data_IF_666626333316
#
_entry.id   IF_666626333316
#
_cell.length_a   1.000
_cell.length_b   1.000
_cell.length_c   1.000
_cell.angle_alpha   90.00
_cell.angle_beta   90.00
_cell.angle_gamma   90.00
#
_symmetry.space_group_name_H-M   'P 1'
#
loop_
_entity.id
_entity.type
_entity.pdbx_description
1 polymer ?
#
# COMPACT_ATOMS: atom_id res chain seq x y z
N UNK A 1 27.60 -30.91 47.13
CA UNK A 1 28.17 -30.06 46.13
C UNK A 1 27.59 -30.39 44.60
N UNK A 2 26.45 -29.59 44.59
CA UNK A 2 25.93 -29.46 43.23
C UNK A 2 25.07 -27.84 42.84
N UNK A 3 26.25 -27.37 42.14
CA UNK A 3 25.84 -26.03 41.46
C UNK A 3 26.35 -26.66 40.21
N UNK A 4 25.23 -25.54 39.30
CA UNK A 4 25.31 -25.66 37.96
C UNK A 4 23.72 -26.14 36.97
N UNK A 5 23.41 -25.44 36.69
CA UNK A 5 22.43 -25.28 35.60
C UNK A 5 21.64 -24.21 35.15
N UNK A 6 21.72 -22.91 34.83
CA UNK A 6 21.23 -21.85 34.99
C UNK A 6 21.62 -21.00 34.06
N UNK A 7 21.81 -21.24 32.53
CA UNK A 7 22.47 -20.92 31.60
C UNK A 7 22.02 -20.86 30.30
N UNK A 8 21.26 -21.86 29.89
CA UNK A 8 20.90 -22.49 28.46
C UNK A 8 19.35 -22.14 28.08
N UNK A 9 18.27 -21.30 28.40
CA UNK A 9 17.30 -21.23 28.48
C UNK A 9 16.95 -20.12 27.97
N UNK A 10 18.05 -19.15 28.13
CA UNK A 10 18.10 -17.26 27.31
C UNK A 10 18.18 -17.42 26.43
N UNK A 11 19.22 -18.01 25.55
CA UNK A 11 19.73 -18.06 23.83
C UNK A 11 18.59 -18.56 23.13
N UNK A 12 17.78 -19.49 23.77
CA UNK A 12 16.54 -20.52 22.66
C UNK A 12 15.94 -19.55 22.69
N UNK A 13 15.26 -19.06 23.50
CA UNK A 13 14.17 -18.35 23.21
C UNK A 13 14.22 -16.69 22.32
N UNK A 14 15.44 -16.28 22.48
CA UNK A 14 15.66 -15.03 21.50
C UNK A 14 15.72 -15.81 20.41
N UNK A 15 16.27 -16.87 20.42
CA UNK A 15 16.18 -17.77 18.51
C UNK A 15 15.28 -17.80 17.99
N UNK A 16 14.21 -18.37 18.33
CA UNK A 16 13.01 -18.77 18.51
C UNK A 16 12.03 -17.26 18.07
N UNK A 17 12.04 -16.70 19.12
CA UNK A 17 11.45 -15.05 18.64
C UNK A 17 11.63 -14.42 17.63
N UNK A 18 13.50 -14.42 17.27
CA UNK A 18 13.91 -13.52 15.98
C UNK A 18 13.26 -14.31 14.73
N UNK A 19 12.98 -16.26 14.67
CA UNK A 19 12.27 -16.37 13.15
C UNK A 19 10.98 -16.67 13.16
N UNK A 20 10.20 -16.83 14.62
CA UNK A 20 8.81 -16.15 13.95
C UNK A 20 8.80 -14.68 13.65
N UNK A 21 9.30 -13.56 14.52
CA UNK A 21 8.74 -12.28 13.95
C UNK A 21 9.69 -12.29 12.17
N UNK A 22 10.86 -12.82 11.91
CA UNK A 22 11.09 -12.63 10.34
C UNK A 22 10.30 -13.22 9.59
N UNK A 23 9.62 -14.12 10.15
CA UNK A 23 8.76 -15.15 9.28
C UNK A 23 6.87 -14.30 9.44
N UNK A 24 6.70 -13.41 10.43
CA UNK A 24 5.54 -12.79 10.37
C UNK A 24 5.68 -11.76 9.89
N UNK A 25 6.78 -10.84 9.44
CA UNK A 25 7.41 -9.69 9.18
C UNK A 25 7.29 -10.17 7.13
N UNK A 26 7.94 -11.15 6.62
CA UNK A 26 8.02 -11.27 5.35
C UNK A 26 6.47 -11.52 4.72
N UNK A 27 5.68 -12.45 5.52
CA UNK A 27 4.02 -12.60 5.56
C UNK A 27 3.01 -11.20 5.36
N UNK A 28 3.37 -10.63 6.36
CA UNK A 28 2.85 -9.25 6.39
C UNK A 28 3.53 -8.17 5.01
N UNK A 29 4.56 -8.08 4.64
CA UNK A 29 5.22 -7.39 3.33
C UNK A 29 4.29 -7.83 2.90
N UNK A 30 4.55 -9.19 1.86
CA UNK A 30 3.99 -9.83 0.88
C UNK A 30 2.74 -9.75 0.70
N UNK A 31 1.37 -9.21 1.61
CA UNK A 31 0.19 -9.14 1.78
C UNK A 31 0.02 -7.65 1.93
N UNK A 32 0.75 -6.55 2.18
CA UNK A 32 0.57 -5.26 2.65
C UNK A 32 -0.11 -5.43 4.01
N UNK A 33 -0.18 -5.95 4.75
CA UNK A 33 -1.41 -6.20 6.05
C UNK A 33 -0.31 -5.79 7.89
N UNK A 34 -1.00 -5.08 8.24
CA UNK A 34 -0.53 -4.49 9.54
C UNK A 34 -0.13 -6.16 10.69
N UNK A 35 1.31 -5.65 11.21
CA UNK A 35 1.88 -7.43 11.84
C UNK A 35 0.89 -7.42 13.07
N UNK A 36 0.36 -6.38 13.35
CA UNK A 36 -0.56 -6.14 15.08
C UNK A 36 -1.78 -6.83 14.61
N UNK A 37 -2.16 -6.18 13.24
CA UNK A 37 -3.92 -6.37 13.56
C UNK A 37 -4.52 -7.55 12.72
N UNK A 38 -3.08 -7.80 11.46
CA UNK A 38 -3.34 -8.45 10.35
C UNK A 38 -4.67 -8.21 9.16
N UNK A 39 -4.88 -6.55 9.35
CA UNK A 39 -5.76 -6.21 8.27
C UNK A 39 -4.90 -5.53 7.36
N UNK A 40 -5.34 -5.23 5.98
CA UNK A 40 -4.48 -4.50 4.99
C UNK A 40 -4.14 -2.46 5.38
N UNK A 41 -2.93 -2.74 5.25
CA UNK A 41 -2.44 -1.15 5.75
C UNK A 41 -3.73 -0.08 4.93
N UNK A 42 -3.51 -0.58 3.56
CA UNK A 42 -3.95 0.52 2.95
C UNK A 42 -5.59 0.92 3.36
N UNK A 43 -6.44 0.51 3.75
CA UNK A 43 -7.94 0.29 4.13
C UNK A 43 -8.30 1.62 5.37
N UNK A 44 -6.93 2.45 6.01
CA UNK A 44 -6.98 3.49 6.79
C UNK A 44 -5.84 3.57 7.05
N UNK A 45 -5.68 5.11 8.01
CA UNK A 45 -4.31 5.82 8.26
C UNK A 45 -3.64 4.49 8.87
N UNK A 46 -2.48 5.13 8.34
CA UNK A 46 -0.98 4.34 8.18
C UNK A 46 -0.15 4.50 9.64
N UNK A 47 0.99 4.20 10.59
CA UNK A 47 1.50 4.59 11.25
C UNK A 47 2.79 3.52 11.57
N UNK A 48 3.91 4.67 12.16
CA UNK A 48 5.20 4.27 12.13
C UNK A 48 5.42 4.55 13.81
N UNK A 49 6.33 3.05 14.26
CA UNK A 49 6.81 2.93 15.66
C UNK A 49 8.10 3.89 15.98
N UNK A 50 8.33 4.55 16.81
CA UNK A 50 9.29 5.87 17.40
C UNK A 50 9.69 5.88 18.71
N UNK A 51 11.66 5.88 18.63
CA UNK A 51 11.73 6.05 19.78
C UNK A 51 11.65 7.57 20.47
N UNK A 52 12.06 7.61 21.54
CA UNK A 52 12.07 8.77 22.37
C UNK A 52 12.78 10.45 21.57
N UNK A 53 13.17 9.94 20.76
CA UNK A 53 13.41 11.12 19.91
C UNK A 53 12.82 11.87 18.83
N UNK A 54 11.84 10.60 18.57
CA UNK A 54 11.23 10.73 17.33
C UNK A 54 11.65 9.75 15.82
N UNK A 55 12.76 9.29 16.13
CA UNK A 55 12.97 8.46 14.89
C UNK A 55 12.52 6.89 14.68
N UNK A 56 12.26 6.25 13.87
CA UNK A 56 11.51 5.00 13.36
C UNK A 56 12.51 4.14 14.05
N UNK A 57 11.66 3.31 14.56
CA UNK A 57 12.54 1.77 15.19
C UNK A 57 12.48 0.75 14.33
N UNK A 58 11.61 0.99 13.33
CA UNK A 58 11.71 -0.45 12.21
C UNK A 58 10.78 -0.09 10.75
N UNK A 59 11.39 -0.35 9.87
CA UNK A 59 11.05 -0.02 8.34
C UNK A 59 9.43 -0.84 8.18
N UNK A 60 8.93 -1.67 8.96
CA UNK A 60 7.60 -1.72 8.75
C UNK A 60 6.67 -0.64 9.68
N UNK A 61 5.14 -0.85 8.66
CA UNK A 61 4.65 -0.09 8.79
C UNK A 61 2.95 -1.05 9.52
N UNK A 62 1.78 0.12 10.38
CA UNK A 62 0.94 -0.09 11.00
C UNK A 62 -0.30 0.34 10.59
N UNK A 63 -1.15 -0.29 10.79
CA UNK A 63 -2.68 0.67 11.12
C UNK A 63 -2.35 1.22 11.96
N UNK A 64 -2.71 2.73 12.32
CA UNK A 64 -2.31 3.22 13.38
C UNK A 64 -3.68 3.17 14.56
N UNK A 65 -4.74 2.60 14.26
CA UNK A 65 -5.40 2.33 15.80
C UNK A 65 -4.83 1.03 16.13
N UNK A 66 -4.47 0.19 15.75
CA UNK A 66 -3.44 -0.79 15.80
C UNK A 66 -2.28 -1.00 16.79
N UNK A 67 -1.37 -0.05 16.05
CA UNK A 67 -0.12 0.71 16.82
C UNK A 67 -0.77 1.41 18.37
N UNK A 68 -1.56 1.85 18.05
CA UNK A 68 -1.87 3.02 19.74
C UNK A 68 -2.72 2.17 20.48
N UNK A 69 -3.24 1.12 20.35
CA UNK A 69 -4.01 -0.07 21.54
C UNK A 69 -2.51 -0.67 21.80
N UNK A 70 -1.59 -1.03 20.87
CA UNK A 70 -0.44 -1.77 21.21
C UNK A 70 0.26 -1.36 22.27
N UNK A 71 0.51 0.05 22.20
CA UNK A 71 1.32 1.18 22.98
C UNK A 71 1.01 0.99 24.04
N UNK A 72 -0.91 1.35 24.48
CA UNK A 72 -1.46 1.60 25.51
C UNK A 72 -1.87 0.33 26.40
N UNK A 73 -1.69 -1.02 26.00
CA UNK A 73 -1.62 -1.95 26.36
C UNK A 73 -0.39 -2.48 27.30
N UNK A 74 0.78 -2.42 26.33
CA UNK A 74 2.03 -2.49 27.10
C UNK A 74 2.26 -1.31 28.02
N UNK A 75 1.82 -0.31 28.37
CA UNK A 75 1.82 0.40 30.03
C UNK A 75 0.74 0.20 30.58
N UNK A 76 -0.10 -0.59 30.69
CA UNK A 76 -0.84 -1.26 31.70
C UNK A 76 -0.64 -2.23 32.58
N UNK A 77 0.45 -2.96 31.72
CA UNK A 77 0.94 -4.38 32.78
C UNK A 77 1.97 -4.03 33.57
N UNK A 78 1.64 -4.98 34.80
CA UNK A 78 2.04 -4.69 36.35
C UNK A 78 3.88 -5.41 36.36
N UNK A 79 4.67 -5.03 35.33
CA UNK A 79 5.96 -5.44 34.97
C UNK A 79 7.20 -4.54 34.25
N UNK A 80 7.51 -3.48 34.55
CA UNK A 80 8.41 -2.86 33.91
C UNK A 80 8.27 -2.32 32.58
N UNK A 81 7.33 -2.09 32.38
CA UNK A 81 6.35 -1.10 31.83
C UNK A 81 6.58 -0.36 30.16
N UNK A 82 7.60 -0.83 29.59
CA UNK A 82 8.16 -0.51 28.37
C UNK A 82 7.41 -1.30 27.18
N UNK A 83 6.90 -0.51 26.43
CA UNK A 83 6.56 -0.86 24.65
C UNK A 83 7.34 -1.58 24.30
N UNK A 84 7.76 -2.52 23.64
CA UNK A 84 9.00 -3.00 22.74
C UNK A 84 8.43 -3.47 21.44
N UNK A 85 9.47 -2.55 20.30
CA UNK A 85 9.11 -3.04 18.63
C UNK A 85 8.92 -4.25 19.32
N UNK A 86 8.09 -5.01 18.55
CA UNK A 86 7.98 -6.88 17.80
C UNK A 86 8.99 -7.14 17.10
N UNK A 87 9.61 -6.45 16.19
CA UNK A 87 10.89 -6.43 15.31
C UNK A 87 12.35 -6.09 15.49
N UNK A 88 12.39 -4.93 16.67
CA UNK A 88 13.38 -4.52 17.21
C UNK A 88 13.99 -4.56 18.41
N UNK A 89 13.11 -5.06 19.07
CA UNK A 89 12.89 -5.19 20.49
C UNK A 89 14.00 -3.71 21.42
N UNK A 90 13.65 -2.66 20.33
CA UNK A 90 14.01 -1.61 20.98
C UNK A 90 12.31 -0.32 21.47
N UNK A 91 12.67 0.10 22.83
CA UNK A 91 11.98 0.70 23.44
C UNK A 91 11.05 1.39 22.51
N UNK A 92 9.43 1.62 22.66
CA UNK A 92 8.47 2.46 21.58
C UNK A 92 8.16 3.53 22.61
N UNK A 93 8.99 5.04 22.33
CA UNK A 93 8.24 6.20 22.84
C UNK A 93 6.78 6.43 22.41
N UNK A 94 6.62 6.18 21.13
CA UNK A 94 5.22 6.28 20.62
C UNK A 94 4.76 6.34 19.38
N UNK A 95 3.93 6.39 18.92
CA UNK A 95 3.44 6.25 16.96
C UNK A 95 2.98 7.43 16.97
N UNK A 96 3.78 7.39 15.29
CA UNK A 96 3.38 7.99 14.37
C UNK A 96 2.48 8.11 13.13
N UNK A 97 1.67 8.86 13.11
CA UNK A 97 0.88 8.59 11.75
C UNK A 97 1.73 9.32 10.32
N UNK A 98 1.24 8.33 9.26
CA UNK A 98 2.54 8.74 8.20
C UNK A 98 1.62 9.86 7.34
N UNK A 99 1.84 10.92 6.86
CA UNK A 99 1.08 11.71 5.86
C UNK A 99 1.12 11.08 5.02
N UNK A 100 0.03 11.53 4.35
CA UNK A 100 -0.22 11.62 2.69
C UNK A 100 0.72 12.19 1.94
N UNK A 101 1.20 11.30 0.77
CA UNK A 101 2.24 11.69 0.01
C UNK A 101 1.34 13.28 -1.23
N UNK A 102 0.20 12.83 -1.39
CA UNK A 102 -0.31 14.32 -1.52
C UNK A 102 -0.72 15.72 -1.12
N UNK A 103 -0.99 15.11 0.32
CA UNK A 103 -1.06 16.71 0.94
C UNK A 103 0.04 16.64 2.00
N UNK A 104 1.08 15.74 2.50
CA UNK A 104 2.60 16.62 3.13
C UNK A 104 3.56 15.48 2.70
N UNK A 105 3.83 16.10 1.23
CA UNK A 105 4.97 15.49 0.91
C UNK A 105 6.43 15.17 1.38
N UNK A 106 6.51 16.09 2.80
CA UNK A 106 7.90 15.92 2.96
C UNK A 106 7.65 15.32 4.79
N UNK A 107 6.40 15.68 4.56
CA UNK A 107 6.01 14.63 6.33
C UNK A 107 6.08 13.11 5.71
N UNK A 108 5.64 12.55 4.36
CA UNK A 108 5.65 11.34 3.99
C UNK A 108 7.33 11.15 3.82
N UNK A 109 7.94 11.81 2.92
CA UNK A 109 9.34 11.21 3.10
C UNK A 109 10.18 11.37 4.27
N UNK A 110 9.55 11.97 5.17
CA UNK A 110 10.60 11.93 6.56
C UNK A 110 10.25 10.24 7.43
N UNK A 111 8.73 9.92 7.08
CA UNK A 111 8.33 8.96 7.61
C UNK A 111 8.56 7.69 6.53
N UNK A 112 8.95 7.76 6.04
CA UNK A 112 9.70 6.74 5.34
C UNK A 112 10.72 6.04 4.69
N UNK A 113 11.77 7.29 5.38
CA UNK A 113 13.15 7.46 5.50
C UNK A 113 13.13 6.59 6.95
N UNK A 114 13.67 5.53 6.79
CA UNK A 114 13.48 4.22 7.82
C UNK A 114 14.92 4.38 8.54
N UNK A 115 15.94 4.75 8.07
CA UNK A 115 17.44 4.57 8.79
C UNK A 115 17.76 5.54 8.56
N UNK A 116 17.03 6.90 8.03
CA UNK A 116 17.51 7.99 8.44
C UNK A 116 18.62 9.02 7.61
N UNK A 117 18.77 8.75 6.35
CA UNK A 117 19.98 8.82 5.54
C UNK A 117 19.70 9.84 4.89
N UNK A 118 18.19 10.24 4.75
CA UNK A 118 17.95 11.61 4.39
C UNK A 118 17.22 11.60 2.82
N UNK A 119 17.58 10.42 2.29
CA UNK A 119 16.79 9.94 0.86
C UNK A 119 16.35 8.39 1.08
N UNK A 120 15.43 7.71 0.06
CA UNK A 120 14.18 6.92 0.09
C UNK A 120 15.30 5.62 -1.05
N UNK A 121 15.58 4.27 -0.12
CA UNK A 121 15.62 3.40 -1.19
C UNK A 121 14.54 3.08 -1.74
N UNK A 122 14.76 2.35 -2.98
CA UNK A 122 13.63 0.99 -3.77
C UNK A 122 12.77 0.55 -2.19
N UNK A 123 13.28 -0.24 -1.62
CA UNK A 123 12.63 -0.54 -0.39
C UNK A 123 11.70 0.01 0.32
N UNK A 124 12.24 1.30 1.03
CA UNK A 124 11.58 2.14 1.60
C UNK A 124 10.33 2.77 0.44
N UNK A 125 10.28 3.01 -0.44
CA UNK A 125 9.69 3.47 -1.18
C UNK A 125 8.38 2.80 -1.59
N UNK A 126 8.91 0.96 -2.01
CA UNK A 126 7.51 0.48 -2.00
C UNK A 126 6.96 -0.16 -1.26
N UNK A 127 7.63 0.05 0.03
CA UNK A 127 7.22 -0.49 1.52
C UNK A 127 5.52 0.53 1.80
N UNK A 128 6.22 1.80 1.37
CA UNK A 128 5.91 2.78 1.43
C UNK A 128 4.18 3.10 0.80
N UNK A 129 4.08 2.76 -0.72
CA UNK A 129 3.38 2.78 -1.48
C UNK A 129 2.52 1.75 -1.16
N UNK A 130 3.00 0.55 -1.41
CA UNK A 130 1.86 -0.89 -0.77
C UNK A 130 1.13 -0.38 0.29
N UNK A 131 1.78 0.23 1.89
CA UNK A 131 0.90 0.88 2.91
C UNK A 131 0.36 1.55 2.96
N UNK A 132 -0.14 2.56 1.69
CA UNK A 132 -0.79 3.65 1.69
C UNK A 132 -1.75 3.61 0.56
N UNK A 133 -1.64 3.08 -0.23
CA UNK A 133 -1.99 3.40 -1.48
C UNK A 133 -2.92 1.63 -2.15
N UNK A 134 -4.12 1.76 -2.40
CA UNK A 134 -5.14 0.42 -3.08
C UNK A 134 -4.45 0.17 -4.53
N UNK A 135 -3.47 -0.12 -4.36
CA UNK A 135 -2.60 -0.80 -6.08
C UNK A 135 -1.75 -2.21 -5.45
N UNK A 136 -2.28 -3.05 -6.79
CA UNK A 136 -1.81 -3.98 -6.91
C UNK A 136 -0.11 -4.40 -6.01
N UNK A 137 -0.08 -4.85 -5.17
CA UNK A 137 1.25 -4.95 -4.72
C UNK A 137 2.08 -5.64 -5.50
N UNK A 138 1.73 -6.59 -6.61
CA UNK A 138 2.61 -6.67 -7.88
C UNK A 138 3.05 -5.97 -8.90
N UNK A 139 2.14 -5.01 -9.42
CA UNK A 139 2.45 -3.83 -10.21
C UNK A 139 3.32 -3.00 -9.63
N UNK A 140 3.75 -2.61 -8.24
CA UNK A 140 4.15 -1.98 -7.29
C UNK A 140 5.46 -2.82 -6.89
N UNK A 141 5.27 -3.89 -7.00
CA UNK A 141 6.91 -4.91 -6.81
C UNK A 141 7.50 -4.72 -8.14
N UNK A 142 7.45 -4.10 -9.62
CA UNK A 142 8.15 -3.79 -10.36
C UNK A 142 9.20 -2.69 -10.03
N UNK A 143 8.74 -1.70 -9.20
CA UNK A 143 9.55 -0.85 -9.14
C UNK A 143 10.64 -1.22 -7.76
N UNK A 144 10.68 -2.59 -7.28
CA UNK A 144 12.03 -2.89 -6.94
C UNK A 144 12.94 -3.43 -7.51
N UNK A 145 12.32 -4.22 -8.59
CA UNK A 145 13.38 -4.92 -9.66
C UNK A 145 13.80 -4.38 -10.81
N UNK A 146 12.67 -3.17 -11.50
CA UNK A 146 13.21 -2.81 -12.66
C UNK A 146 13.96 -1.78 -12.22
N UNK A 147 14.79 -1.01 -13.47
CA UNK A 147 15.90 -0.15 -13.77
C UNK A 147 14.93 0.78 -14.36
N UNK A 148 13.73 0.63 -15.24
CA UNK A 148 13.75 1.40 -16.16
C UNK A 148 12.52 2.02 -15.65
N UNK A 149 11.65 1.40 -14.80
CA UNK A 149 10.65 1.64 -13.98
C UNK A 149 11.25 2.99 -12.69
N UNK A 150 12.13 2.29 -11.93
CA UNK A 150 12.71 3.27 -10.79
C UNK A 150 13.64 4.52 -11.92
N UNK A 151 14.52 4.45 -12.77
CA UNK A 151 14.87 5.75 -13.22
C UNK A 151 13.99 6.78 -14.06
N UNK A 152 12.44 6.26 -13.91
CA UNK A 152 11.49 7.37 -14.01
C UNK A 152 11.54 8.32 -13.18
N UNK A 153 12.02 8.25 -11.54
CA UNK A 153 12.17 8.89 -10.48
C UNK A 153 13.87 9.27 -10.12
N UNK A 154 14.18 8.17 -9.90
CA UNK A 154 15.81 8.23 -10.00
C UNK A 154 16.65 8.83 -11.03
N UNK A 155 16.26 10.40 -11.28
CA UNK A 155 16.88 11.05 -12.47
C UNK A 155 18.63 11.22 -12.42
N UNK A 156 19.15 11.71 -11.10
CA UNK A 156 20.81 11.76 -11.13
C UNK A 156 21.38 10.19 -10.98
N UNK A 157 20.40 9.04 -10.88
CA UNK A 157 21.17 7.42 -10.78
C UNK A 157 21.99 7.43 -9.71
N UNK A 158 21.71 8.01 -8.42
CA UNK A 158 22.25 8.04 -7.36
C UNK A 158 21.63 6.38 -6.88
N UNK A 159 20.50 5.42 -7.24
CA UNK A 159 20.38 4.44 -6.90
C UNK A 159 18.94 4.89 -5.45
N UNK A 160 18.86 5.92 -5.33
CA UNK A 160 18.00 6.20 -4.51
C UNK A 160 17.36 7.64 -4.53
N UNK A 161 15.92 7.99 -3.84
CA UNK A 161 15.57 9.23 -4.15
C UNK A 161 15.43 10.29 -3.00
N UNK A 162 16.26 10.92 -3.67
CA UNK A 162 16.03 12.20 -2.93
C UNK A 162 14.59 13.09 -2.69
N UNK A 163 14.55 14.00 -1.97
CA UNK A 163 13.24 14.73 -1.52
C UNK A 163 13.11 15.81 -3.16
N UNK A 164 14.59 16.01 -3.80
CA UNK A 164 14.16 17.23 -4.79
C UNK A 164 13.59 16.12 -6.02
N UNK A 165 13.65 14.56 -6.05
CA UNK A 165 13.46 13.81 -7.16
C UNK A 165 12.20 13.55 -6.87
N UNK A 166 10.93 13.44 -5.07
CA UNK A 166 9.93 13.04 -5.28
C UNK A 166 9.35 14.08 -5.95
N UNK A 167 9.62 15.63 -5.63
CA UNK A 167 8.73 16.37 -5.91
C UNK A 167 9.01 17.19 -7.49
N UNK A 168 9.75 16.61 -8.03
CA UNK A 168 10.28 17.16 -9.76
C UNK A 168 8.95 16.77 -10.45
N UNK A 169 8.47 17.94 -10.52
CA UNK A 169 6.97 18.54 -11.66
C UNK A 169 6.47 17.48 -12.93
N UNK A 170 7.73 17.22 -13.58
CA UNK A 170 7.90 16.62 -15.07
C UNK A 170 7.88 15.16 -14.57
N UNK A 171 8.34 14.39 -14.13
CA UNK A 171 8.71 12.90 -13.28
C UNK A 171 8.65 12.57 -12.16
N UNK A 172 8.64 13.67 -11.21
CA UNK A 172 8.43 13.05 -9.49
C UNK A 172 7.73 11.85 -9.35
N UNK A 173 8.16 11.60 -8.34
CA UNK A 173 7.33 10.25 -7.70
C UNK A 173 5.73 11.08 -7.61
N UNK A 174 5.69 12.27 -6.52
CA UNK A 174 4.38 12.85 -6.25
C UNK A 174 3.55 12.51 -7.55
N UNK A 175 4.09 13.33 -8.74
CA UNK A 175 3.12 13.33 -10.17
C UNK A 175 3.30 11.89 -10.63
N UNK A 176 3.55 10.61 -10.61
CA UNK A 176 3.17 9.60 -10.74
C UNK A 176 2.18 9.37 -9.98
N UNK A 177 2.27 9.63 -8.31
CA UNK A 177 0.85 9.11 -7.38
C UNK A 177 0.05 9.80 -8.21
N UNK A 178 0.01 11.03 -8.10
CA UNK A 178 -1.00 12.22 -8.83
C UNK A 178 -1.71 11.48 -10.20
N UNK A 179 -0.61 11.06 -11.01
CA UNK A 179 -1.13 10.81 -12.48
C UNK A 179 -1.76 9.42 -12.24
N UNK A 180 -1.05 8.73 -11.36
CA UNK A 180 -1.87 7.23 -11.05
C UNK A 180 -3.08 7.38 -10.41
N UNK A 181 -3.50 7.85 -9.79
CA UNK A 181 -4.29 8.53 -8.90
C UNK A 181 -5.59 9.47 -9.20
N UNK A 182 -5.31 10.52 -10.21
CA UNK A 182 -5.85 11.59 -10.04
C UNK A 182 -5.67 11.64 -11.74
N UNK A 183 -4.91 11.38 -12.47
CA UNK A 183 -5.55 11.39 -14.02
C UNK A 183 -6.95 11.30 -14.49
N UNK A 184 -7.30 12.35 -14.23
CA UNK A 184 -8.69 13.26 -15.01
C UNK A 184 -7.75 14.11 -15.95
N UNK A 185 -7.99 13.89 -17.34
CA UNK A 185 -8.31 15.06 -17.77
C UNK A 185 -7.01 15.69 -19.39
N UNK A 186 -5.93 15.00 -19.46
CA UNK A 186 -5.42 15.28 -20.46
C UNK A 186 -4.69 13.96 -21.27
N UNK A 187 -5.18 12.38 -21.53
CA UNK A 187 -5.37 11.47 -22.41
C UNK A 187 -6.45 11.41 -22.90
N UNK A 188 -6.90 12.59 -24.02
CA UNK A 188 -8.03 12.37 -24.55
C UNK A 188 -9.38 12.62 -23.78
N UNK A 189 -10.24 12.29 -24.14
CA UNK A 189 -11.70 12.18 -23.44
C UNK A 189 -12.24 10.98 -23.10
N UNK A 190 -11.91 10.70 -21.29
CA UNK A 190 -12.15 9.40 -21.15
C UNK A 190 -13.65 8.70 -22.16
N UNK A 191 -13.82 7.85 -22.57
CA UNK A 191 -15.03 7.64 -23.61
C UNK A 191 -15.87 7.45 -22.44
N UNK A 192 -16.84 7.99 -23.08
CA UNK A 192 -18.11 7.84 -22.27
C UNK A 192 -18.84 6.39 -21.97
N UNK A 193 -18.81 5.42 -21.13
CA UNK A 193 -19.02 4.32 -20.64
C UNK A 193 -20.70 4.12 -20.86
N UNK A 194 -21.65 5.15 -21.13
CA UNK A 194 -22.93 5.03 -21.68
C UNK A 194 -22.97 5.05 -23.12
N UNK A 195 -22.25 6.02 -23.84
CA UNK A 195 -22.19 6.23 -25.04
C UNK A 195 -21.53 5.03 -25.65
N UNK A 196 -20.36 4.76 -25.43
CA UNK A 196 -19.41 3.94 -26.01
C UNK A 196 -18.50 3.00 -25.24
N UNK A 197 -19.36 1.86 -25.11
CA UNK A 197 -18.71 0.79 -24.11
C UNK A 197 -17.35 0.51 -24.33
N UNK A 198 -17.17 -0.14 -26.01
CA UNK A 198 -16.05 -0.67 -26.55
C UNK A 198 -15.04 0.33 -26.54
N UNK A 199 -15.34 1.46 -26.90
CA UNK A 199 -14.12 2.38 -26.79
C UNK A 199 -13.62 2.63 -25.29
N UNK A 200 -14.40 2.58 -24.11
CA UNK A 200 -14.20 2.59 -22.72
C UNK A 200 -13.53 1.57 -22.38
N UNK A 201 -13.78 0.29 -23.00
CA UNK A 201 -12.87 -0.96 -22.75
C UNK A 201 -11.88 -0.87 -23.02
N UNK A 202 -11.25 -0.72 -24.16
CA UNK A 202 -10.22 -0.65 -25.15
C UNK A 202 -9.05 0.46 -23.99
N UNK A 203 -9.79 1.44 -24.45
CA UNK A 203 -9.03 2.52 -23.96
C UNK A 203 -8.58 2.27 -22.15
N UNK A 204 -9.30 1.47 -21.15
CA UNK A 204 -9.11 1.21 -19.55
C UNK A 204 -8.26 -0.43 -19.82
N UNK A 205 -7.92 -1.18 -20.93
CA UNK A 205 -7.48 -2.32 -21.43
C UNK A 205 -5.70 -1.68 -21.84
N UNK A 206 -5.41 -0.87 -20.66
CA UNK A 206 -3.77 -0.66 -21.03
C UNK A 206 -2.76 -1.35 -21.51
N UNK A 207 -2.92 -2.43 -21.17
CA UNK A 207 -1.68 -3.23 -21.92
C UNK A 207 -2.23 -4.49 -23.50
N UNK A 208 -3.49 -4.10 -23.46
CA UNK A 208 -3.74 -4.68 -24.92
C UNK A 208 -4.05 -6.77 -24.44
N UNK A 209 -4.03 -6.65 -22.86
CA UNK A 209 -3.90 -8.06 -22.75
C UNK A 209 -5.96 -8.58 -22.74
N UNK A 210 -6.54 -7.41 -23.68
CA UNK A 210 -7.86 -8.23 -24.16
C UNK A 210 -8.83 -8.26 -22.79
N UNK A 211 -8.85 -8.26 -21.87
CA UNK A 211 -9.32 -8.65 -20.45
C UNK A 211 -8.70 -7.18 -19.44
N UNK A 212 -10.02 -6.37 -18.47
CA UNK A 212 -9.45 -5.60 -17.64
C UNK A 212 -9.49 -6.27 -16.58
N UNK A 213 -8.29 -6.15 -15.72
CA UNK A 213 -7.92 -6.57 -14.66
C UNK A 213 -9.04 -5.41 -13.56
N UNK A 214 -8.86 -6.21 -12.25
CA UNK A 214 -9.79 -5.75 -10.75
C UNK A 214 -9.11 -4.27 -10.80
N UNK A 215 -7.68 -3.90 -10.38
CA UNK A 215 -7.15 -3.08 -10.50
C UNK A 215 -7.94 -1.53 -12.01
N UNK A 216 -7.77 -2.50 -13.55
CA UNK A 216 -7.73 -1.36 -14.14
C UNK A 216 -9.52 -1.20 -14.18
N UNK A 217 -10.79 -1.60 -13.83
CA UNK A 217 -11.35 -1.77 -14.01
C UNK A 217 -12.15 -0.31 -12.64
N UNK A 218 -11.20 -0.71 -11.40
CA UNK A 218 -11.15 0.01 -10.54
C UNK A 218 -10.99 1.87 -10.42
N UNK A 219 -9.55 1.61 -11.14
CA UNK A 219 -8.99 3.09 -11.79
C UNK A 219 -9.70 3.44 -12.88
N UNK A 220 -10.72 2.75 -13.63
CA UNK A 220 -11.22 3.32 -14.88
C UNK A 220 -13.05 4.01 -14.29
N UNK A 221 -13.21 3.02 -13.01
CA UNK A 221 -14.57 3.82 -12.55
C UNK A 221 -13.74 5.03 -11.73
N UNK A 222 -13.39 5.04 -10.72
CA UNK A 222 -12.70 6.04 -10.25
C UNK A 222 -12.24 7.35 -11.04
N UNK A 223 -12.03 7.19 -12.32
CA UNK A 223 -11.12 8.21 -13.59
C UNK A 223 -12.96 8.96 -14.07
N UNK A 224 -13.27 7.68 -14.40
CA UNK A 224 -14.69 7.75 -15.39
C UNK A 224 -15.74 8.65 -14.75
N UNK A 225 -16.10 8.38 -13.38
CA UNK A 225 -16.86 8.84 -12.38
C UNK A 225 -16.08 9.89 -11.57
N UNK A 226 -15.42 10.37 -11.82
CA UNK A 226 -14.33 11.71 -11.04
C UNK A 226 -14.45 11.57 -9.67
N UNK A 227 -14.59 10.34 -9.02
CA UNK A 227 -14.57 9.70 -7.64
C UNK A 227 -13.18 10.33 -7.30
N UNK A 228 -13.16 10.72 -6.05
CA UNK A 228 -12.03 11.05 -4.89
C UNK A 228 -11.08 9.98 -4.02
N UNK A 229 -10.16 10.52 -3.87
CA UNK A 229 -9.81 9.06 -3.05
C UNK A 229 -10.31 8.65 -1.52
N UNK A 230 -11.24 9.38 -1.21
CA UNK A 230 -11.94 8.92 -0.18
C UNK A 230 -13.07 8.32 -0.95
N UNK A 231 -13.45 8.58 -1.70
CA UNK A 231 -14.65 7.21 -2.80
C UNK A 231 -14.12 6.39 -3.32
N UNK A 232 -12.60 5.84 -3.34
CA UNK A 232 -12.58 5.12 -3.92
C UNK A 232 -12.37 3.29 -3.35
N UNK A 233 -12.19 3.99 -1.73
CA UNK A 233 -12.81 2.62 -0.96
C UNK A 233 -13.81 2.28 -1.00
N UNK A 234 -15.21 2.63 -0.93
CA UNK A 234 -16.12 2.36 -0.64
C UNK A 234 -16.63 1.76 -2.33
N UNK A 235 -15.78 1.99 -3.78
CA UNK A 235 -16.27 1.79 -4.75
C UNK A 235 -15.29 0.42 -4.86
N UNK A 236 -14.33 -0.01 -3.80
CA UNK A 236 -13.19 -0.93 -4.23
C UNK A 236 -14.14 -1.99 -3.16
N UNK A 237 -14.78 -1.29 -2.35
CA UNK A 237 -15.72 -2.21 -1.35
C UNK A 237 -16.91 -3.18 -1.88
N UNK A 238 -17.62 -2.21 -2.82
CA UNK A 238 -18.84 -2.15 -3.32
C UNK A 238 -18.60 -3.58 -4.49
N UNK A 239 -17.17 -2.86 -5.27
CA UNK A 239 -17.06 -3.90 -6.75
C UNK A 239 -16.29 -4.88 -6.55
N UNK A 240 -15.46 -5.49 -5.32
CA UNK A 240 -15.27 -6.35 -4.38
C UNK A 240 -16.47 -7.62 -4.04
N UNK A 241 -17.44 -6.83 -3.34
CA UNK A 241 -18.35 -7.73 -3.43
C UNK A 241 -19.47 -8.34 -4.48
N UNK A 242 -19.14 -7.64 -5.52
CA UNK A 242 -19.95 -8.07 -6.68
C UNK A 242 -18.85 -8.67 -7.60
N UNK A 243 -17.81 -8.76 -7.71
CA UNK A 243 -16.34 -8.73 -8.63
C UNK A 243 -16.88 -10.87 -9.13
N UNK A 244 -17.35 -11.03 -8.29
CA UNK A 244 -17.14 -12.76 -8.48
C UNK A 244 -18.71 -13.07 -9.23
N UNK A 245 -19.75 -12.05 -9.56
CA UNK A 245 -21.21 -11.83 -10.46
C UNK A 245 -20.52 -11.97 -11.88
N UNK A 246 -19.49 -11.03 -12.22
CA UNK A 246 -19.05 -10.67 -13.44
C UNK A 246 -17.95 -12.10 -13.99
N UNK A 247 -16.61 -12.17 -12.80
CA UNK A 247 -15.98 -13.34 -13.04
C UNK A 247 -16.10 -14.18 -13.11
N UNK A 248 -17.26 -15.06 -14.14
CA UNK A 248 -17.90 -15.95 -14.14
C UNK A 248 -16.90 -17.25 -14.64
N UNK A 249 -15.74 -16.97 -15.36
CA UNK A 249 -14.82 -17.98 -14.92
C UNK A 249 -13.37 -18.13 -14.06
N UNK A 250 -13.99 -17.30 -13.14
CA UNK A 250 -13.01 -17.17 -11.66
C UNK A 250 -11.25 -17.14 -12.30
N UNK A 251 -11.51 -16.57 -13.71
CA UNK A 251 -10.16 -15.67 -14.02
C UNK A 251 -8.85 -14.77 -13.69
N UNK A 252 -9.61 -14.11 -12.46
CA UNK A 252 -9.70 -12.82 -11.57
C UNK A 252 -9.73 -11.98 -12.65
N UNK A 253 -9.99 -11.59 -13.65
CA UNK A 253 -10.49 -10.48 -14.75
C UNK A 253 -11.30 -10.21 -15.33
N UNK A 254 -11.64 -9.38 -15.75
CA UNK A 254 -12.92 -9.42 -16.29
C UNK A 254 -13.07 -8.94 -18.09
N UNK A 255 -13.13 -10.43 -18.72
CA UNK A 255 -12.88 -10.49 -20.39
C UNK A 255 -14.39 -9.72 -20.91
N UNK A 256 -13.76 -9.17 -22.43
CA UNK A 256 -14.97 -8.09 -22.99
C UNK A 256 -16.57 -8.85 -23.15
N UNK A 257 -17.00 -10.16 -23.19
CA UNK A 257 -17.80 -10.87 -23.22
C UNK A 257 -18.77 -10.23 -22.03
N UNK A 258 -18.16 -10.93 -20.58
CA UNK A 258 -18.45 -9.97 -19.19
C UNK A 258 -18.13 -9.11 -19.23
N UNK A 259 -17.73 -8.16 -19.65
CA UNK A 259 -17.92 -6.66 -19.64
C UNK A 259 -19.55 -6.34 -20.38
N UNK A 260 -19.75 -6.98 -21.12
CA UNK A 260 -20.90 -6.32 -22.31
C UNK A 260 -21.88 -7.48 -22.15
N UNK A 261 -22.13 -8.37 -21.23
CA UNK A 261 -22.74 -9.02 -21.06
C UNK A 261 -24.23 -8.23 -20.57
N UNK A 262 -25.17 -8.48 -21.77
CA UNK A 262 -26.37 -7.32 -21.34
C UNK A 262 -26.86 -7.82 -20.21
N UNK A 263 -27.79 -7.00 -19.21
CA UNK A 263 -28.27 -6.66 -18.23
C UNK A 263 -27.47 -6.92 -16.57
N UNK A 264 -27.01 -7.91 -16.82
CA UNK A 264 -25.60 -8.72 -16.14
C UNK A 264 -24.25 -8.68 -16.19
N UNK A 265 -23.85 -7.86 -17.57
CA UNK A 265 -22.52 -7.26 -17.62
C UNK A 265 -21.70 -6.30 -16.40
N UNK A 266 -20.96 -6.06 -16.32
CA UNK A 266 -19.93 -5.00 -15.34
C UNK A 266 -20.67 -3.38 -15.84
N UNK A 267 -20.79 -3.55 -17.25
CA UNK A 267 -20.96 -2.07 -17.60
C UNK A 267 -22.57 -1.91 -16.90
N UNK A 268 -23.39 -3.18 -17.32
CA UNK A 268 -24.77 -2.51 -17.23
C UNK A 268 -24.91 -2.18 -15.27
N UNK A 269 -24.55 -3.07 -15.19
CA UNK A 269 -24.33 -2.66 -13.21
C UNK A 269 -23.70 -1.50 -12.71
N UNK A 270 -22.77 -1.26 -13.31
CA UNK A 270 -22.51 0.12 -12.78
C UNK A 270 -22.96 1.26 -13.51
N UNK A 271 -23.77 1.27 -14.73
CA UNK A 271 -24.67 1.95 -15.21
C UNK A 271 -26.10 2.27 -14.30
N UNK A 272 -26.41 1.22 -13.88
CA UNK A 272 -26.89 1.22 -12.76
C UNK A 272 -27.45 1.53 -11.72
N UNK A 273 -26.75 1.55 -10.85
CA UNK A 273 -25.78 1.96 -9.58
C UNK A 273 -25.41 3.64 -9.51
N UNK A 274 -25.08 3.93 -10.44
CA UNK A 274 -24.35 5.37 -10.65
C UNK A 274 -25.48 6.50 -11.62
N UNK A 275 -26.96 5.88 -11.13
CA UNK A 275 -28.07 7.02 -11.43
C UNK A 275 -29.09 7.09 -10.29
#
# INVERSE_FOLDING_TARGET
>A
VVRKNSMRQTRTAHFAFSAAAVAMSRVAEVHAECPLSFKPLFQGPVAILVDSSGKRLSPHFYRLDAAEEFLARAGSGNGNGQALCPFTQREIAGVKAVPSLLDDPKGWFRACDADGDRKLSREEVVSALKAQLPLDNRAIDRFRTEEAAWRSWDADGSGFIEYVEVMDESKGLLKFVRDSFLRSSEDGVVPDLRKDREAWFRYWDEDNSGVLEFEEVLRAFAKSFHIDLAGVEALRESLQAVWGIFDSDNSGAVDRREFMLPYDGLADTVLATMT
#
